data_IF_181600748607
#
_entry.id   IF_181600748607
#
_cell.length_a   1.000
_cell.length_b   1.000
_cell.length_c   1.000
_cell.angle_alpha   90.00
_cell.angle_beta   90.00
_cell.angle_gamma   90.00
#
_symmetry.space_group_name_H-M   'P 1'
#
loop_
_entity.id
_entity.type
_entity.pdbx_description
1 polymer ?
#
# COMPACT_ATOMS: atom_id res chain seq x y z
N UNK A 1 3.31 -3.98 -0.42
CA UNK A 1 3.97 -4.20 0.64
C UNK A 1 3.45 -6.22 0.93
N UNK A 2 2.42 -6.64 0.12
CA UNK A 2 2.27 -8.22 0.01
C UNK A 2 3.72 -8.65 -0.65
N UNK A 3 3.96 -8.74 -2.22
CA UNK A 3 5.50 -9.01 -2.80
C UNK A 3 6.57 -8.92 -1.60
N UNK A 4 6.76 -7.99 -1.08
CA UNK A 4 7.79 -7.67 -0.11
C UNK A 4 7.74 -8.55 1.08
N UNK A 5 6.41 -8.99 1.54
CA UNK A 5 6.17 -9.35 2.58
C UNK A 5 6.33 -10.77 2.52
N UNK A 6 5.91 -11.49 0.91
CA UNK A 6 6.03 -12.56 0.73
C UNK A 6 7.42 -12.87 0.63
N UNK A 7 8.33 -12.24 0.25
CA UNK A 7 9.13 -12.17 0.04
C UNK A 7 9.97 -12.87 1.27
N UNK A 8 9.83 -12.09 2.61
CA UNK A 8 10.14 -12.26 4.15
C UNK A 8 9.69 -12.95 4.27
N UNK A 9 8.89 -13.60 3.86
CA UNK A 9 7.92 -15.38 4.33
C UNK A 9 8.99 -16.24 3.84
N UNK A 10 9.22 -16.18 2.24
CA UNK A 10 9.86 -16.98 1.73
C UNK A 10 11.74 -17.55 2.31
N UNK A 11 12.08 -15.79 2.51
CA UNK A 11 13.44 -15.75 3.52
C UNK A 11 13.32 -16.58 4.36
N UNK A 12 12.34 -16.38 5.11
CA UNK A 12 12.04 -16.67 6.70
C UNK A 12 12.23 -18.53 6.32
N UNK A 13 11.04 -19.01 5.39
CA UNK A 13 10.98 -20.59 4.88
C UNK A 13 12.30 -20.84 4.67
N UNK A 14 12.98 -20.35 3.53
CA UNK A 14 14.04 -20.84 2.85
C UNK A 14 15.30 -20.65 3.58
N UNK A 15 15.77 -20.11 4.90
CA UNK A 15 16.72 -19.51 5.73
C UNK A 15 17.69 -18.50 4.72
N UNK A 16 17.21 -18.03 3.66
CA UNK A 16 18.59 -17.72 3.15
C UNK A 16 17.46 -16.35 2.64
N UNK A 17 18.72 -15.34 2.68
CA UNK A 17 17.74 -14.15 2.45
C UNK A 17 18.06 -13.43 0.70
N UNK A 18 16.89 -13.07 0.32
CA UNK A 18 16.55 -12.58 -1.19
C UNK A 18 17.93 -11.39 -1.50
N UNK A 19 18.48 -11.53 -2.46
CA UNK A 19 19.45 -10.44 -2.99
C UNK A 19 18.88 -8.91 -2.59
N UNK A 20 19.75 -7.80 -2.52
CA UNK A 20 18.96 -6.86 -2.25
C UNK A 20 18.43 -6.04 -3.26
N UNK A 21 18.75 -6.27 -4.59
CA UNK A 21 18.20 -5.61 -5.84
C UNK A 21 16.49 -6.44 -5.73
N UNK A 22 16.76 -7.82 -5.54
CA UNK A 22 15.39 -7.99 -5.83
C UNK A 22 14.54 -7.72 -4.84
N UNK A 23 15.04 -7.62 -3.63
CA UNK A 23 14.25 -6.95 -2.27
C UNK A 23 13.77 -5.42 -3.28
N UNK A 24 14.42 -4.74 -3.15
CA UNK A 24 14.45 -3.34 -4.34
C UNK A 24 12.91 -3.69 -4.96
N UNK A 25 13.31 -4.34 -5.79
CA UNK A 25 12.10 -4.48 -6.92
C UNK A 25 10.80 -4.44 -6.63
N UNK A 26 11.24 -5.77 -5.79
CA UNK A 26 9.59 -6.03 -4.95
C UNK A 26 9.02 -4.93 -4.21
N UNK A 27 9.38 -3.73 -3.96
CA UNK A 27 8.86 -2.92 -3.29
C UNK A 27 9.07 -1.89 -4.02
N UNK A 28 9.55 -1.67 -5.39
CA UNK A 28 9.22 -0.61 -6.72
C UNK A 28 7.88 -1.50 -7.10
N UNK A 29 7.57 -2.67 -7.29
CA UNK A 29 6.41 -3.23 -8.18
C UNK A 29 5.41 -2.91 -6.75
N UNK A 30 5.59 -3.36 -5.56
CA UNK A 30 4.33 -2.91 -4.77
C UNK A 30 4.19 -1.43 -4.65
N UNK A 31 4.90 -0.36 -4.57
CA UNK A 31 4.53 0.70 -5.01
C UNK A 31 3.98 1.28 -6.06
N UNK A 32 4.48 0.55 -7.33
CA UNK A 32 3.71 0.96 -8.83
C UNK A 32 2.30 0.34 -8.35
N UNK A 33 2.17 -1.21 -7.92
CA UNK A 33 0.83 -1.56 -7.63
C UNK A 33 -0.86 -0.80 -7.04
N UNK A 34 0.31 -0.18 -5.83
CA UNK A 34 -0.34 1.09 -4.73
C UNK A 34 -0.67 2.21 -5.85
N UNK A 35 -0.07 2.58 -6.66
CA UNK A 35 0.10 3.94 -7.68
C UNK A 35 -0.99 3.52 -8.44
N UNK A 36 -1.05 2.56 -9.08
CA UNK A 36 -1.69 1.90 -9.85
C UNK A 36 -3.36 1.83 -9.60
N UNK A 37 -3.58 1.07 -8.51
CA UNK A 37 -4.83 0.57 -7.52
C UNK A 37 -5.38 2.21 -6.88
N UNK A 38 -4.84 3.31 -6.65
CA UNK A 38 -5.09 4.02 -5.89
C UNK A 38 -6.16 4.84 -6.62
N UNK A 39 -6.10 5.34 -8.02
CA UNK A 39 -7.06 5.95 -8.66
C UNK A 39 -8.26 5.36 -8.42
N UNK A 40 -8.14 4.08 -9.13
CA UNK A 40 -9.47 2.94 -8.96
C UNK A 40 -10.40 2.74 -7.85
N UNK A 41 -9.62 2.75 -6.61
CA UNK A 41 -10.18 2.60 -5.29
C UNK A 41 -10.73 4.16 -4.98
N UNK A 42 -10.33 5.22 -4.94
CA UNK A 42 -10.57 6.61 -4.69
C UNK A 42 -11.56 6.90 -5.93
N UNK A 43 -11.77 6.78 -7.02
CA UNK A 43 -13.09 6.63 -7.83
C UNK A 43 -13.83 5.55 -7.35
N UNK A 44 -14.05 4.81 -6.99
CA UNK A 44 -15.03 3.97 -5.75
C UNK A 44 -15.45 4.59 -4.70
N UNK A 45 -15.05 4.88 -3.83
CA UNK A 45 -14.80 5.67 -2.66
C UNK A 45 -15.56 6.93 -2.94
N UNK A 46 -15.07 7.58 -3.80
CA UNK A 46 -15.94 8.98 -4.35
C UNK A 46 -17.29 8.49 -4.79
N UNK A 47 -17.68 7.60 -5.79
CA UNK A 47 -18.88 7.09 -5.85
C UNK A 47 -19.94 6.50 -5.06
N UNK A 48 -19.56 6.01 -4.04
CA UNK A 48 -19.63 5.86 -2.52
C UNK A 48 -20.45 6.77 -1.80
N UNK A 49 -19.12 7.80 -1.61
CA UNK A 49 -19.24 9.44 -0.65
C UNK A 49 -20.37 10.08 -1.65
N UNK A 50 -20.83 9.83 -2.87
CA UNK A 50 -21.51 10.80 -3.88
C UNK A 50 -23.39 10.19 -3.47
N UNK A 51 -23.32 9.01 -3.48
CA UNK A 51 -24.38 8.10 -2.95
C UNK A 51 -24.85 8.12 -1.54
N UNK A 52 -24.22 8.65 -0.64
CA UNK A 52 -24.35 8.14 0.59
C UNK A 52 -25.38 9.93 1.14
N UNK A 53 -26.49 9.46 1.69
CA UNK A 53 -27.49 10.20 2.06
C UNK A 53 -27.23 11.23 3.32
N UNK A 54 -27.75 12.38 3.32
CA UNK A 54 -27.28 13.31 3.93
C UNK A 54 -27.07 13.27 5.33
N UNK A 55 -25.88 13.41 5.90
CA UNK A 55 -25.71 12.91 7.10
C UNK A 55 -24.69 12.22 7.08
N UNK A 56 -24.55 11.29 6.65
CA UNK A 56 -23.51 9.83 6.71
C UNK A 56 -22.14 10.14 6.68
N UNK A 57 -21.10 10.24 7.39
CA UNK A 57 -20.13 11.17 7.61
C UNK A 57 -18.48 9.67 7.08
N UNK A 58 -18.98 8.61 7.30
CA UNK A 58 -18.42 7.20 7.28
C UNK A 58 -17.61 7.07 5.89
N UNK A 59 -18.55 7.64 4.29
CA UNK A 59 -17.53 7.48 3.25
C UNK A 59 -16.62 8.48 3.37
N UNK A 60 -16.82 9.75 3.61
CA UNK A 60 -15.62 10.31 3.75
C UNK A 60 -14.53 10.23 4.74
N UNK A 61 -14.96 9.44 5.60
CA UNK A 61 -14.00 8.82 7.01
C UNK A 61 -13.27 7.77 5.97
N UNK A 62 -13.70 7.22 5.41
CA UNK A 62 -13.40 5.92 4.62
C UNK A 62 -12.40 6.13 3.97
N UNK A 63 -12.11 7.49 2.58
CA UNK A 63 -11.44 8.03 2.51
C UNK A 63 -10.29 8.55 2.71
N UNK A 64 -10.79 9.42 3.74
CA UNK A 64 -9.52 9.76 4.44
C UNK A 64 -8.38 8.79 5.36
N UNK A 65 -9.28 8.24 5.68
CA UNK A 65 -8.39 6.75 6.04
C UNK A 65 -7.45 5.72 5.13
N UNK A 66 -8.16 5.85 3.71
CA UNK A 66 -7.34 5.47 2.77
C UNK A 66 -6.12 5.98 2.46
N UNK A 67 -6.40 7.25 2.60
CA UNK A 67 -5.11 8.67 1.68
C UNK A 67 -4.59 8.50 2.79
N UNK A 68 -4.65 8.16 4.37
CA UNK A 68 -3.31 8.33 5.48
C UNK A 68 -3.18 7.08 5.19
N UNK A 69 -3.38 5.81 4.95
CA UNK A 69 -2.76 4.99 5.07
C UNK A 69 -2.08 4.37 4.22
N UNK A 70 -2.13 4.51 3.01
CA UNK A 70 -1.38 4.38 1.56
C UNK A 70 0.05 5.55 2.09
N UNK A 71 -0.39 6.83 2.73
CA UNK A 71 0.66 8.01 2.93
C UNK A 71 1.84 7.21 3.95
N UNK A 72 1.44 6.82 5.08
CA UNK A 72 2.16 5.67 6.02
C UNK A 72 2.73 4.60 5.41
N UNK A 73 1.69 3.81 4.09
CA UNK A 73 3.15 2.97 3.84
C UNK A 73 3.84 3.15 2.93
N UNK A 74 3.79 4.36 1.90
CA UNK A 74 4.91 5.11 1.36
C UNK A 74 5.97 5.55 2.38
N UNK A 75 5.54 5.86 3.45
CA UNK A 75 6.87 6.62 4.39
C UNK A 75 7.73 5.31 4.64
N UNK A 76 6.76 4.60 5.31
CA UNK A 76 7.31 3.00 5.71
C UNK A 76 8.25 2.38 4.87
N UNK A 77 7.83 2.07 3.29
CA UNK A 77 8.69 1.59 2.62
C UNK A 77 9.97 2.67 2.25
N UNK A 78 9.65 3.62 2.27
CA UNK A 78 10.81 4.89 2.21
C UNK A 78 11.91 4.61 3.00
N UNK A 79 11.15 4.47 4.51
CA UNK A 79 12.31 4.48 5.69
C UNK A 79 13.51 3.07 5.36
N UNK A 80 12.49 2.57 5.20
CA UNK A 80 13.29 0.88 5.29
C UNK A 80 14.50 0.72 4.54
N UNK A 81 14.07 1.61 3.30
CA UNK A 81 15.25 1.46 2.20
C UNK A 81 15.88 2.77 2.67
N UNK A 82 16.36 3.79 3.28
CA UNK A 82 17.39 4.13 4.07
C UNK A 82 18.28 3.21 5.09
N UNK A 83 17.89 2.28 5.78
CA UNK A 83 18.09 1.27 6.84
C UNK A 83 18.99 0.57 6.55
N UNK A 84 18.80 -0.07 4.86
CA UNK A 84 19.30 -1.40 4.27
C UNK A 84 20.48 -0.30 3.65
#
# INVERSE_FOLDING_TARGET
MLLSLGARVVDAVRGAALPQPLRFALMVADLALIGLLTPVVLTRLGEMAKAAEPGQWWPGAAIGLYVLGMAWLAVTSLRSLRRG
#
